data_IF_029138722553
#
_entry.id   IF_029138722553
#
_cell.length_a   1.000
_cell.length_b   1.000
_cell.length_c   1.000
_cell.angle_alpha   90.00
_cell.angle_beta   90.00
_cell.angle_gamma   90.00
#
_symmetry.space_group_name_H-M   'P 1'
#
loop_
_entity.id
_entity.type
_entity.pdbx_description
1 polymer ?
#
# COMPACT_ATOMS: atom_id res chain seq x y z
N UNK A 1 10.78 19.68 -8.94
CA UNK A 1 9.71 18.84 -9.13
C UNK A 1 10.30 17.39 -8.37
N UNK A 2 9.95 17.56 -7.10
CA UNK A 2 10.46 16.25 -6.16
C UNK A 2 9.49 14.96 -6.46
N UNK A 3 10.52 14.21 -7.37
CA UNK A 3 10.40 12.75 -7.87
C UNK A 3 10.47 12.41 -6.66
N UNK A 4 9.79 12.60 -5.48
CA UNK A 4 10.13 11.28 -3.88
C UNK A 4 9.69 10.29 -4.22
N UNK A 5 10.44 9.30 -5.16
CA UNK A 5 9.74 8.03 -5.37
C UNK A 5 9.72 7.43 -3.96
N UNK A 6 8.36 6.79 -3.63
CA UNK A 6 8.39 6.14 -2.73
C UNK A 6 8.71 5.47 -2.07
N UNK A 7 9.32 5.48 -1.08
CA UNK A 7 10.07 3.91 -0.17
C UNK A 7 9.35 2.66 -0.28
N UNK A 8 9.49 1.46 0.11
CA UNK A 8 8.70 0.76 0.81
C UNK A 8 8.14 0.95 2.13
N UNK A 9 8.71 1.54 3.10
CA UNK A 9 8.42 1.98 4.34
C UNK A 9 7.16 3.21 4.45
N UNK A 10 7.57 3.90 3.42
CA UNK A 10 6.74 5.05 2.63
C UNK A 10 5.37 4.05 2.67
N UNK A 11 5.42 3.52 1.27
CA UNK A 11 4.38 2.83 1.06
C UNK A 11 3.56 2.18 1.82
N UNK A 12 4.66 1.62 2.44
CA UNK A 12 3.25 0.54 3.70
C UNK A 12 2.76 0.97 4.79
N UNK A 13 3.06 2.70 5.29
CA UNK A 13 2.50 3.73 6.06
C UNK A 13 1.35 4.31 5.39
N UNK A 14 1.34 4.41 3.98
CA UNK A 14 0.39 5.00 2.80
C UNK A 14 -1.34 3.53 3.20
N UNK A 15 -0.42 2.05 2.65
CA UNK A 15 -1.41 1.34 3.17
C UNK A 15 -2.03 1.00 4.18
N UNK A 16 -0.96 1.31 5.46
CA UNK A 16 -2.02 0.99 6.55
C UNK A 16 -2.70 1.85 7.25
N UNK A 17 -2.70 3.68 6.77
CA UNK A 17 -3.66 4.41 6.98
C UNK A 17 -4.95 4.33 6.16
N UNK A 18 -4.61 3.89 5.17
CA UNK A 18 -5.87 3.86 3.94
C UNK A 18 -6.70 2.88 4.73
N UNK A 19 -6.08 1.24 4.96
CA UNK A 19 -6.77 0.21 5.53
C UNK A 19 -7.26 0.55 6.44
N UNK A 20 -6.70 1.08 7.99
CA UNK A 20 -7.21 1.20 9.17
C UNK A 20 -7.78 2.89 9.62
N UNK A 21 -7.32 3.85 8.75
CA UNK A 21 -7.87 5.14 9.59
C UNK A 21 -8.97 5.76 8.58
N UNK A 22 -8.53 5.22 7.38
CA UNK A 22 -9.53 5.91 5.77
C UNK A 22 -10.86 4.84 5.54
N UNK A 23 -10.62 3.68 5.70
CA UNK A 23 -11.88 2.79 5.44
C UNK A 23 -12.30 1.66 6.71
N UNK A 24 -11.42 2.57 7.95
CA UNK A 24 -11.83 1.79 9.44
C UNK A 24 -11.83 0.19 9.25
N UNK A 25 -11.13 -0.17 8.39
CA UNK A 25 -11.25 -2.12 8.27
C UNK A 25 -9.65 -2.28 9.36
N UNK A 26 -10.31 -2.82 10.54
CA UNK A 26 -9.50 -3.31 11.36
C UNK A 26 -9.19 -5.07 10.88
N UNK A 27 -7.73 -5.36 10.99
CA UNK A 27 -7.18 -6.50 10.70
C UNK A 27 -6.69 -7.41 12.11
N UNK A 28 -6.75 -8.54 11.88
CA UNK A 28 -5.40 -9.07 13.11
C UNK A 28 -3.95 -9.19 12.30
N UNK A 29 -2.47 -8.24 13.45
CA UNK A 29 -1.67 -8.26 12.74
C UNK A 29 -0.60 -9.82 12.94
N UNK A 30 -0.95 -11.26 12.35
CA UNK A 30 -0.39 -11.98 12.69
C UNK A 30 0.68 -11.96 11.24
N UNK A 31 1.83 -13.71 11.13
CA UNK A 31 2.54 -13.85 10.64
C UNK A 31 2.19 -13.31 8.45
N UNK A 32 1.31 -13.97 8.30
CA UNK A 32 0.17 -14.25 7.10
C UNK A 32 -0.13 -12.54 7.06
N UNK A 33 -0.19 -12.06 7.60
CA UNK A 33 -1.08 -10.32 7.21
C UNK A 33 -0.07 -9.83 6.97
N UNK A 34 1.10 -10.00 7.57
CA UNK A 34 2.27 -8.69 7.86
C UNK A 34 2.95 -9.47 6.70
N UNK A 35 2.97 -10.28 5.70
CA UNK A 35 3.79 -10.79 4.80
C UNK A 35 3.19 -10.71 3.71
N UNK A 36 1.86 -10.66 3.71
CA UNK A 36 1.11 -9.79 2.61
C UNK A 36 1.09 -8.61 2.38
N UNK A 37 0.83 -7.37 3.60
CA UNK A 37 1.09 -5.92 3.59
C UNK A 37 2.49 -5.66 3.23
N UNK A 38 3.81 -6.31 3.93
CA UNK A 38 5.04 -6.15 3.03
C UNK A 38 4.94 -6.22 1.76
N UNK A 39 4.75 -7.29 0.81
CA UNK A 39 4.50 -7.37 -0.53
C UNK A 39 3.43 -6.26 -1.41
N UNK A 40 2.41 -6.43 -0.90
CA UNK A 40 1.75 -5.01 -1.41
C UNK A 40 2.62 -3.35 -1.33
N UNK A 41 3.31 -3.44 0.14
CA UNK A 41 4.17 -2.11 0.17
C UNK A 41 5.44 -2.63 -1.17
N UNK A 42 6.16 -3.79 -1.41
CA UNK A 42 6.86 -3.76 -2.21
C UNK A 42 6.09 -3.78 -3.89
N UNK A 43 5.04 -4.23 -3.86
CA UNK A 43 4.46 -3.88 -5.28
C UNK A 43 3.73 -2.36 -5.90
N UNK A 44 3.50 -1.83 -4.41
CA UNK A 44 3.31 -0.03 -4.73
C UNK A 44 4.92 0.65 -5.20
N UNK A 45 5.98 0.36 -4.36
CA UNK A 45 7.30 0.85 -5.15
C UNK A 45 7.42 0.57 -6.11
N UNK A 46 7.42 -0.61 -6.86
CA UNK A 46 7.94 -0.75 -7.57
C UNK A 46 7.24 -0.12 -8.87
N UNK A 47 5.64 -0.21 -8.82
CA UNK A 47 4.75 0.67 -9.76
C UNK A 47 4.92 1.92 -9.43
N UNK A 48 5.19 2.64 -8.56
CA UNK A 48 5.17 4.12 -8.54
C UNK A 48 7.11 4.22 -8.99
N UNK A 49 7.60 3.51 -8.81
CA UNK A 49 9.03 3.39 -9.65
C UNK A 49 9.37 2.90 -11.51
N UNK A 50 8.41 2.69 -11.69
CA UNK A 50 8.91 2.07 -13.05
C UNK A 50 7.66 2.65 -14.50
N UNK A 51 6.52 3.18 -13.37
CA UNK A 51 5.60 4.15 -14.02
C UNK A 51 5.37 5.84 -13.96
N UNK A 52 5.91 6.23 -14.71
CA UNK A 52 5.83 7.83 -14.68
C UNK A 52 4.03 8.63 -15.17
N UNK A 53 4.12 9.33 -14.39
CA UNK A 53 2.60 10.06 -14.00
C UNK A 53 1.58 9.36 -13.28
N UNK A 54 2.12 7.96 -12.79
CA UNK A 54 0.90 7.34 -11.85
C UNK A 54 0.42 8.56 -10.22
N UNK A 55 -0.26 8.76 -9.81
CA UNK A 55 -0.57 9.30 -8.96
C UNK A 55 -0.63 8.31 -7.68
N UNK A 56 0.66 8.86 -6.78
CA UNK A 56 0.96 7.55 -5.35
C UNK A 56 -0.61 7.66 -4.96
N UNK A 57 -1.43 8.31 -4.52
CA UNK A 57 -2.38 7.55 -3.50
C UNK A 57 -3.55 6.80 -4.18
N UNK A 58 -3.86 6.85 -5.44
CA UNK A 58 -4.65 5.86 -6.45
C UNK A 58 -3.81 4.52 -6.45
N UNK A 59 -2.70 4.64 -6.47
CA UNK A 59 -1.78 3.36 -6.66
C UNK A 59 -2.23 2.53 -5.42
N UNK A 60 -1.85 2.88 -4.29
CA UNK A 60 -2.20 2.62 -3.07
C UNK A 60 -3.32 2.16 -3.00
N UNK A 61 -4.50 2.80 -2.79
CA UNK A 61 -5.78 2.33 -2.89
C UNK A 61 -6.16 1.02 -3.47
N UNK A 62 -5.41 1.13 -5.04
CA UNK A 62 -5.97 -0.20 -5.97
C UNK A 62 -5.26 -1.39 -5.96
N UNK A 63 -3.91 -1.09 -4.75
CA UNK A 63 -3.04 -2.88 -4.02
C UNK A 63 -3.62 -2.68 -2.99
N UNK A 64 -3.93 -2.00 -1.90
CA UNK A 64 -4.94 -2.23 -0.47
C UNK A 64 -6.39 -3.12 -0.86
N UNK A 65 -6.98 -2.26 -2.06
CA UNK A 65 -8.02 -3.11 -2.36
C UNK A 65 -8.35 -4.99 -2.00
N UNK A 66 -7.36 -5.64 -2.58
CA UNK A 66 -7.72 -6.86 -2.71
C UNK A 66 -7.29 -7.81 -0.92
N UNK A 67 -6.57 -6.59 -0.12
CA UNK A 67 -6.65 -7.28 1.49
C UNK A 67 -8.11 -6.91 2.11
N UNK A 68 -8.70 -5.82 1.85
CA UNK A 68 -10.40 -5.30 2.37
C UNK A 68 -10.63 -5.97 2.05
N UNK A 69 -10.81 -6.51 0.49
CA UNK A 69 -12.22 -7.39 0.17
C UNK A 69 -11.77 -9.30 0.05
N UNK A 70 -10.83 -9.67 0.77
CA UNK A 70 -10.71 -10.73 0.89
C UNK A 70 -10.86 -11.29 2.40
N UNK A 71 -11.29 -10.32 3.38
CA UNK A 71 -11.94 -10.48 4.92
C UNK A 71 -13.54 -10.41 4.88
#
# INVERSE_FOLDING_TARGET
MRTSRLSKEEALTFILTHIVVERSHSFELNQATLFTLMNLASEAENRLQQEDGLIPHEVIEAIAAPFIESE
#
